data_IF_552396847210
#
_entry.id   IF_552396847210
#
_cell.length_a   1.000
_cell.length_b   1.000
_cell.length_c   1.000
_cell.angle_alpha   90.00
_cell.angle_beta   90.00
_cell.angle_gamma   90.00
#
_symmetry.space_group_name_H-M   'P 1'
#
loop_
_entity.id
_entity.type
_entity.pdbx_description
1 polymer ?
#
# COMPACT_ATOMS: atom_id res chain seq x y z
N UNK A 1 -1.42 14.49 2.30
CA UNK A 1 -0.21 14.54 1.22
C UNK A 1 -0.38 13.23 0.68
N UNK A 2 0.06 13.06 -0.06
CA UNK A 2 0.25 11.28 -0.61
C UNK A 2 1.86 11.28 -0.13
N UNK A 3 2.09 10.12 0.30
CA UNK A 3 3.34 9.42 0.51
C UNK A 3 4.13 8.69 -0.81
N UNK A 4 5.25 8.63 -0.96
CA UNK A 4 5.94 8.16 -2.12
C UNK A 4 5.60 6.29 -2.25
N UNK A 5 5.10 5.91 -1.19
CA UNK A 5 4.68 4.53 -1.16
C UNK A 5 3.55 4.37 -1.31
N UNK A 6 2.64 5.34 -1.32
CA UNK A 6 1.29 5.38 -1.98
C UNK A 6 0.73 5.59 -3.56
N UNK A 7 1.65 6.46 -3.55
CA UNK A 7 2.21 6.88 -4.78
C UNK A 7 2.25 5.97 -5.90
N UNK A 8 3.52 4.78 -5.59
CA UNK A 8 4.02 3.97 -6.13
C UNK A 8 3.13 2.98 -6.20
N UNK A 9 2.38 2.45 -5.18
CA UNK A 9 1.21 1.47 -5.02
C UNK A 9 0.42 1.78 -6.21
N UNK A 10 0.20 3.50 -6.02
CA UNK A 10 -1.44 3.54 -7.10
C UNK A 10 -1.42 3.65 -8.27
N UNK A 11 0.26 4.45 -8.76
CA UNK A 11 0.57 4.31 -10.37
C UNK A 11 0.65 2.61 -10.58
N UNK A 12 1.03 1.75 -9.58
CA UNK A 12 1.35 0.59 -10.69
C UNK A 12 0.22 -0.27 -10.33
N UNK A 13 -0.49 -0.68 -9.74
CA UNK A 13 -1.98 -1.24 -9.20
C UNK A 13 -3.20 -0.79 -9.34
N UNK A 14 -2.97 0.74 -9.21
CA UNK A 14 -4.50 1.20 -9.14
C UNK A 14 -5.11 1.95 -7.55
N UNK A 15 -6.11 2.91 -7.95
CA UNK A 15 -6.29 3.63 -6.05
C UNK A 15 -7.48 2.70 -5.92
N UNK A 16 -8.12 1.73 -6.28
CA UNK A 16 -8.93 1.06 -6.16
C UNK A 16 -8.45 0.12 -4.96
N UNK A 17 -6.91 -0.50 -5.56
CA UNK A 17 -6.75 -1.77 -4.97
C UNK A 17 -5.93 -1.35 -3.56
N UNK A 18 -6.02 -0.12 -2.88
CA UNK A 18 -5.51 0.43 -1.85
C UNK A 18 -6.97 0.41 -0.96
N UNK A 19 -7.78 0.51 -1.24
CA UNK A 19 -9.01 1.02 -0.52
C UNK A 19 -9.45 -0.37 0.64
N UNK A 20 -9.86 -0.26 1.67
CA UNK A 20 -10.46 -1.11 2.70
C UNK A 20 -9.31 -0.87 3.84
N UNK A 21 -9.95 -1.28 4.50
CA UNK A 21 -9.51 -1.21 6.00
C UNK A 21 -8.57 -0.60 6.73
N UNK A 22 -7.19 -0.55 6.87
CA UNK A 22 -6.37 0.43 7.26
C UNK A 22 -4.98 0.31 6.10
N UNK A 23 -4.91 -0.18 5.36
CA UNK A 23 -3.64 -0.45 4.64
C UNK A 23 -3.82 0.44 3.55
N UNK A 24 -4.81 1.01 2.82
CA UNK A 24 -4.86 2.18 2.37
C UNK A 24 -3.89 3.75 3.21
N UNK A 25 -4.73 3.67 4.36
CA UNK A 25 -4.09 5.02 5.47
C UNK A 25 -2.66 4.55 5.58
N UNK A 26 -2.09 3.20 5.81
CA UNK A 26 -1.06 2.72 5.91
C UNK A 26 0.37 3.43 4.41
N UNK A 27 -0.26 3.13 3.70
CA UNK A 27 0.05 3.79 2.86
C UNK A 27 0.18 5.11 2.60
N UNK A 28 -0.66 5.37 2.30
CA UNK A 28 -0.66 7.16 2.79
C UNK A 28 0.46 7.55 3.67
N UNK A 29 0.33 7.13 4.74
CA UNK A 29 1.29 7.15 6.10
C UNK A 29 2.61 6.72 5.93
N UNK A 30 3.06 6.32 4.51
CA UNK A 30 4.28 5.66 4.21
C UNK A 30 4.96 5.02 5.38
N UNK A 31 3.76 3.88 6.09
CA UNK A 31 3.64 3.39 6.92
C UNK A 31 4.10 1.97 6.27
N UNK A 32 5.00 1.38 5.81
CA UNK A 32 5.07 -0.15 5.04
C UNK A 32 5.15 -1.37 5.73
N UNK A 33 5.61 -0.80 7.51
CA UNK A 33 5.19 -2.06 7.67
C UNK A 33 4.42 -2.52 8.50
N UNK A 34 2.94 -1.16 8.85
CA UNK A 34 2.28 -1.15 9.07
C UNK A 34 1.19 -2.05 8.07
N UNK A 35 1.74 -1.83 6.88
CA UNK A 35 1.33 -1.82 5.47
C UNK A 35 1.24 -3.62 5.15
N UNK A 36 2.05 -3.27 5.63
CA UNK A 36 2.48 -5.15 5.31
C UNK A 36 2.26 -6.02 6.04
N UNK A 37 1.56 -5.39 7.46
CA UNK A 37 0.71 -6.43 8.71
C UNK A 37 -0.33 -6.76 8.34
N UNK A 38 -1.17 -5.73 7.63
CA UNK A 38 -2.68 -5.40 7.45
C UNK A 38 -2.69 -6.11 5.83
N UNK A 39 -1.98 -5.91 4.89
CA UNK A 39 -2.42 -6.12 3.72
C UNK A 39 -2.47 -8.00 3.99
N UNK A 40 -3.12 -7.97 2.91
CA UNK A 40 -3.59 -9.73 2.39
C UNK A 40 -2.94 -10.20 1.51
N UNK A 41 -2.48 -11.77 1.27
CA UNK A 41 -1.42 -11.97 0.58
C UNK A 41 -1.29 -11.36 -0.88
N UNK A 42 -2.36 -11.12 -1.46
CA UNK A 42 -2.16 -10.39 -2.55
C UNK A 42 -1.35 -9.22 -2.79
N UNK A 43 -1.45 -8.19 -1.63
CA UNK A 43 -1.15 -6.88 -1.32
C UNK A 43 0.55 -7.31 -0.57
N UNK A 44 0.79 -8.12 0.04
CA UNK A 44 1.94 -8.71 0.56
C UNK A 44 2.84 -8.55 -1.09
N UNK A 45 2.70 -9.23 -1.72
CA UNK A 45 3.20 -9.73 -2.58
C UNK A 45 3.77 -8.15 -3.67
N UNK A 46 2.82 -7.60 -3.77
CA UNK A 46 2.43 -5.92 -4.59
C UNK A 46 3.44 -5.09 -4.01
N UNK A 47 3.36 -4.89 -2.77
CA UNK A 47 4.07 -4.15 -1.80
C UNK A 47 5.93 -4.46 -1.94
N UNK A 48 6.07 -6.07 -1.49
CA UNK A 48 7.44 -6.63 -1.49
C UNK A 48 8.48 -6.38 -3.09
N UNK A 49 7.48 -6.13 -4.10
CA UNK A 49 8.13 -5.62 -5.39
C UNK A 49 8.17 -4.14 -5.30
N UNK A 50 7.72 -3.19 -4.48
CA UNK A 50 7.52 -1.54 -4.67
C UNK A 50 8.82 -1.78 -3.18
N UNK A 51 9.03 -2.40 -2.88
CA UNK A 51 10.00 -2.24 -1.52
C UNK A 51 11.79 -2.99 -2.17
#
# INVERSE_FOLDING_TARGET
MNSALYANFVTRYGEDQSLGGGFGQALQNNDKDNALKIADVKNTKRLKILL
#
